data_IF_669141271195
#
_entry.id   IF_669141271195
#
_cell.length_a   1.000
_cell.length_b   1.000
_cell.length_c   1.000
_cell.angle_alpha   90.00
_cell.angle_beta   90.00
_cell.angle_gamma   90.00
#
_symmetry.space_group_name_H-M   'P 1'
#
loop_
_entity.id
_entity.type
_entity.pdbx_description
1 polymer ?
#
# COMPACT_ATOMS: atom_id res chain seq x y z
N UNK A 1 -30.94 -5.13 -0.57
CA UNK A 1 -30.60 -5.23 0.99
C UNK A 1 -29.79 -4.05 1.20
N UNK A 2 -29.74 -3.25 2.89
CA UNK A 2 -29.16 -2.06 3.27
C UNK A 2 -28.29 -2.59 4.30
N UNK A 3 -27.02 -2.43 4.10
CA UNK A 3 -25.63 -2.78 4.81
C UNK A 3 -25.16 -1.58 5.46
N UNK A 4 -24.97 -1.43 6.74
CA UNK A 4 -24.19 -0.29 7.53
C UNK A 4 -23.57 -0.52 7.78
N UNK A 5 -22.20 0.68 7.39
CA UNK A 5 -20.46 1.03 8.05
C UNK A 5 -20.45 1.54 8.76
N UNK A 6 -20.28 1.88 10.22
CA UNK A 6 -19.94 2.83 11.00
C UNK A 6 -18.32 2.56 11.31
N UNK A 7 -18.02 3.76 11.69
CA UNK A 7 -16.18 3.59 12.40
C UNK A 7 -16.28 4.83 13.35
N UNK A 8 -15.62 4.37 14.43
CA UNK A 8 -15.08 5.58 15.35
C UNK A 8 -13.61 5.45 15.70
N UNK A 9 -13.09 7.22 15.72
CA UNK A 9 -11.75 6.88 16.28
C UNK A 9 -11.80 7.62 17.49
N UNK A 10 -10.82 6.68 18.50
CA UNK A 10 -9.95 7.09 19.92
C UNK A 10 -9.56 8.15 19.91
N UNK A 11 -9.13 9.13 18.89
CA UNK A 11 -8.25 10.23 18.51
C UNK A 11 -9.33 11.69 19.03
N UNK A 12 -10.36 11.73 18.18
CA UNK A 12 -11.05 12.96 18.85
C UNK A 12 -12.04 13.27 19.45
N UNK A 13 -11.85 11.85 20.61
CA UNK A 13 -13.17 12.80 21.65
C UNK A 13 -14.54 12.29 21.14
N UNK A 14 -15.40 12.31 20.51
CA UNK A 14 -16.61 11.93 19.94
C UNK A 14 -16.22 10.38 20.42
N UNK A 15 -16.90 9.89 21.12
CA UNK A 15 -17.49 8.76 21.49
C UNK A 15 -18.70 8.11 20.73
N UNK A 16 -19.41 9.11 20.42
CA UNK A 16 -20.58 8.59 19.88
C UNK A 16 -20.84 7.68 19.22
N UNK A 17 -21.05 6.56 18.83
CA UNK A 17 -21.12 5.29 17.88
C UNK A 17 -22.83 5.21 17.64
N UNK A 18 -23.97 6.06 18.62
CA UNK A 18 -25.18 5.93 18.82
C UNK A 18 -25.40 7.05 17.94
N UNK A 19 -24.84 8.36 17.78
CA UNK A 19 -25.07 9.34 16.58
C UNK A 19 -25.24 8.04 14.72
N UNK A 20 -24.02 7.23 14.66
CA UNK A 20 -24.13 6.67 13.61
C UNK A 20 -25.54 5.42 13.38
N UNK A 21 -25.59 4.91 14.49
CA UNK A 21 -26.05 3.86 13.94
C UNK A 21 -27.74 4.34 14.29
N UNK A 22 -27.77 5.20 14.84
CA UNK A 22 -29.46 5.88 14.92
C UNK A 22 -29.16 5.89 13.49
N UNK A 23 -28.51 7.37 13.09
CA UNK A 23 -28.60 7.91 11.79
C UNK A 23 -28.61 6.72 10.50
N UNK A 24 -28.11 5.37 10.88
CA UNK A 24 -27.95 4.31 9.90
C UNK A 24 -29.52 3.15 10.14
N UNK A 25 -30.04 3.75 11.00
CA UNK A 25 -31.49 3.08 11.43
C UNK A 25 -32.51 3.88 10.76
N UNK A 26 -32.47 5.46 10.79
CA UNK A 26 -33.29 6.03 10.04
C UNK A 26 -33.14 5.98 9.08
N UNK A 27 -31.81 5.85 8.18
CA UNK A 27 -31.46 5.52 6.70
C UNK A 27 -32.20 3.65 6.63
N UNK A 28 -33.03 3.31 7.33
CA UNK A 28 -33.84 2.04 7.19
C UNK A 28 -32.66 0.46 6.87
N UNK A 29 -31.26 0.56 7.84
CA UNK A 29 -30.45 -0.48 7.99
C UNK A 29 -30.89 -1.00 9.06
N UNK A 30 -31.52 -2.53 8.69
CA UNK A 30 -31.77 -3.19 9.79
C UNK A 30 -30.29 -2.95 10.85
N UNK A 31 -30.58 -3.35 11.96
CA UNK A 31 -29.56 -3.60 13.28
C UNK A 31 -28.75 -4.58 13.04
N UNK A 32 -29.18 -5.84 12.54
CA UNK A 32 -28.48 -6.83 12.58
C UNK A 32 -27.20 -7.12 10.94
N UNK A 33 -27.48 -5.68 10.46
CA UNK A 33 -26.91 -5.27 9.11
C UNK A 33 -25.55 -4.17 9.26
N UNK A 34 -25.36 -4.00 10.44
CA UNK A 34 -24.48 -2.99 10.90
C UNK A 34 -23.42 -3.00 11.45
N UNK A 35 -22.28 -2.98 10.27
CA UNK A 35 -20.65 -3.16 10.66
C UNK A 35 -20.26 -2.22 11.59
N UNK A 36 -19.23 -2.55 12.87
CA UNK A 36 -18.63 -1.59 13.23
C UNK A 36 -17.47 -1.49 13.42
N UNK A 37 -16.32 -1.07 13.08
CA UNK A 37 -14.68 -0.92 13.26
C UNK A 37 -14.43 0.08 14.37
N UNK A 38 -13.32 0.14 15.04
CA UNK A 38 -12.71 0.86 16.23
C UNK A 38 -11.43 0.94 16.24
N UNK A 39 -11.01 2.45 15.72
CA UNK A 39 -9.89 2.83 15.28
C UNK A 39 -9.04 2.82 16.69
N UNK A 40 -8.43 2.10 17.47
CA UNK A 40 -7.32 2.11 18.02
C UNK A 40 -5.80 2.22 17.46
N UNK A 41 -5.09 3.60 17.90
CA UNK A 41 -3.75 3.07 17.29
C UNK A 41 -3.04 3.23 16.19
N UNK A 42 -2.02 2.81 15.66
CA UNK A 42 -1.37 2.60 14.71
C UNK A 42 -1.53 1.31 14.05
N UNK A 43 -2.47 0.62 14.26
CA UNK A 43 -3.70 -0.43 13.34
C UNK A 43 -4.06 0.21 12.76
N UNK A 44 -4.32 -0.12 10.99
CA UNK A 44 -5.40 0.59 10.35
C UNK A 44 -6.12 -0.93 9.70
N UNK A 45 -6.40 -1.79 10.41
CA UNK A 45 -7.15 -3.29 10.05
C UNK A 45 -8.49 -2.55 10.53
N UNK A 46 -9.48 -2.97 9.54
CA UNK A 46 -10.75 -2.65 9.23
C UNK A 46 -11.57 -4.24 8.95
N UNK A 47 -11.64 -4.93 10.33
CA UNK A 47 -12.20 -6.43 10.21
C UNK A 47 -13.57 -5.64 9.76
N UNK A 48 -14.45 -4.92 10.60
CA UNK A 48 -15.94 -4.65 9.90
C UNK A 48 -16.64 -4.22 8.85
N UNK A 49 -15.43 -3.70 8.37
CA UNK A 49 -15.72 -2.95 6.38
C UNK A 49 -15.30 -4.06 6.13
N UNK A 50 -14.33 -5.27 5.80
CA UNK A 50 -14.17 -6.17 5.18
C UNK A 50 -15.43 -7.27 5.78
N UNK A 51 -16.08 -7.44 6.69
CA UNK A 51 -16.97 -8.33 7.21
C UNK A 51 -18.31 -8.06 6.14
N UNK A 52 -18.64 -6.35 5.99
CA UNK A 52 -19.62 -5.49 5.80
C UNK A 52 -19.34 -5.65 3.96
N UNK A 53 -18.11 -5.79 3.37
CA UNK A 53 -17.79 -5.51 1.67
C UNK A 53 -18.38 -6.96 1.47
N UNK A 54 -17.67 -7.96 2.36
CA UNK A 54 -18.13 -9.65 2.07
C UNK A 54 -19.52 -10.31 2.04
N UNK A 55 -20.34 -9.58 2.93
CA UNK A 55 -21.80 -9.69 3.44
C UNK A 55 -23.09 -9.06 1.87
N UNK A 56 -22.01 -8.26 1.04
CA UNK A 56 -23.21 -7.22 -0.21
C UNK A 56 -22.84 -8.04 -1.14
N UNK A 57 -24.76 -8.17 -1.68
CA UNK A 57 -24.65 -8.94 -3.16
C UNK A 57 -24.69 -8.05 -3.88
N UNK A 58 -25.20 -8.67 -5.61
CA UNK A 58 -25.94 -7.94 -5.95
C UNK A 58 -27.20 -7.11 -5.64
N UNK A 59 -27.62 -5.43 -6.18
CA UNK A 59 -28.65 -5.17 -5.66
C UNK A 59 -29.14 -4.32 -4.45
N UNK A 60 -27.46 -5.03 -3.54
CA UNK A 60 -27.75 -4.35 -2.69
C UNK A 60 -27.14 -2.76 -2.15
N UNK A 61 -26.92 -2.26 -1.03
CA UNK A 61 -26.65 -0.78 -1.21
C UNK A 61 -25.58 -0.81 0.39
N UNK A 62 -24.65 -0.29 0.19
CA UNK A 62 -23.71 0.39 1.48
C UNK A 62 -23.84 1.49 1.72
N UNK A 63 -24.69 1.37 3.19
CA UNK A 63 -24.69 2.65 3.53
C UNK A 63 -23.45 3.08 4.20
N UNK A 64 -22.91 4.48 4.60
CA UNK A 64 -22.18 4.50 5.53
C UNK A 64 -22.24 6.64 6.16
N UNK A 65 -22.13 6.60 7.25
CA UNK A 65 -22.68 7.83 8.07
C UNK A 65 -22.15 8.65 7.24
N UNK A 66 -20.44 9.01 7.14
CA UNK A 66 -19.45 9.96 6.09
C UNK A 66 -18.21 9.46 5.51
N UNK A 67 -18.07 10.44 4.93
CA UNK A 67 -17.38 9.65 3.64
C UNK A 67 -16.10 9.43 3.81
N UNK A 68 -15.35 10.33 5.04
CA UNK A 68 -13.87 9.79 6.00
C UNK A 68 -13.88 8.61 6.69
N UNK A 69 -14.98 8.07 7.26
CA UNK A 69 -15.19 6.27 7.56
C UNK A 69 -15.13 5.50 6.79
N UNK A 70 -15.66 5.60 5.14
CA UNK A 70 -15.12 4.43 4.45
C UNK A 70 -13.52 4.67 4.06
N UNK A 71 -12.94 5.95 3.48
CA UNK A 71 -11.91 5.31 3.36
C UNK A 71 -10.04 5.75 4.01
N UNK A 72 -9.23 5.64 3.96
CA UNK A 72 -7.93 6.13 4.18
C UNK A 72 -7.56 7.51 3.57
N UNK A 73 -8.12 7.94 2.04
CA UNK A 73 -7.86 8.94 1.20
C UNK A 73 -8.45 8.61 0.31
N UNK A 74 -8.83 9.45 -0.51
CA UNK A 74 -9.92 9.46 -1.55
C UNK A 74 -9.46 8.68 -2.44
N UNK A 75 -8.39 8.07 -2.92
CA UNK A 75 -8.20 6.95 -4.13
C UNK A 75 -8.84 5.66 -3.37
N UNK A 76 -8.34 5.47 -2.14
CA UNK A 76 -9.20 4.34 -1.30
C UNK A 76 -10.78 3.91 -1.83
N UNK A 77 -10.90 5.77 -0.96
CA UNK A 77 -12.37 5.37 -1.14
C UNK A 77 -13.22 5.18 -2.85
N UNK A 78 -12.66 6.14 -3.65
CA UNK A 78 -12.82 5.78 -5.55
C UNK A 78 -12.85 4.09 -5.95
N UNK A 79 -11.62 3.71 -5.35
CA UNK A 79 -11.51 2.38 -6.01
C UNK A 79 -12.29 1.37 -5.00
N UNK A 80 -13.43 1.51 -3.94
CA UNK A 80 -13.88 1.01 -3.08
C UNK A 80 -15.06 0.83 -3.77
N UNK A 81 -15.49 1.63 -3.96
CA UNK A 81 -16.92 2.17 -4.61
C UNK A 81 -16.83 1.94 -6.28
N UNK A 82 -16.15 2.20 -6.74
CA UNK A 82 -15.77 1.86 -8.07
C UNK A 82 -15.89 -0.16 -8.19
N UNK A 83 -15.28 -0.60 -7.57
CA UNK A 83 -15.64 -2.24 -7.05
C UNK A 83 -16.68 -2.58 -6.86
N UNK A 84 -17.40 -1.37 -6.07
CA UNK A 84 -18.99 -1.94 -5.64
C UNK A 84 -20.17 -1.38 -6.63
N UNK A 85 -19.80 -0.86 -7.56
CA UNK A 85 -20.58 -0.68 -8.80
C UNK A 85 -20.06 -2.04 -10.11
N UNK A 86 -19.19 -2.53 -9.73
CA UNK A 86 -18.70 -3.45 -10.84
C UNK A 86 -19.51 -4.49 -10.67
N UNK A 87 -19.98 -4.89 -9.00
CA UNK A 87 -21.17 -5.74 -8.58
C UNK A 87 -22.38 -5.30 -8.63
N UNK A 88 -22.65 -4.32 -9.30
CA UNK A 88 -24.11 -3.78 -9.13
C UNK A 88 -24.41 -3.93 -7.72
N UNK A 89 -23.72 -3.05 -7.16
CA UNK A 89 -23.80 -2.50 -5.09
C UNK A 89 -23.99 -1.32 -5.35
N UNK A 90 -25.29 -0.59 -4.94
CA UNK A 90 -25.08 0.76 -4.39
C UNK A 90 -23.93 1.21 -3.54
N UNK A 91 -24.10 2.59 -3.35
CA UNK A 91 -23.52 3.20 -2.27
C UNK A 91 -23.72 4.36 -2.21
N UNK A 92 -23.99 4.74 -1.03
CA UNK A 92 -24.72 5.82 -0.10
C UNK A 92 -23.85 6.75 1.10
N UNK A 93 -24.06 7.89 1.13
CA UNK A 93 -23.82 8.69 2.07
C UNK A 93 -24.67 9.68 2.66
N UNK A 94 -24.94 9.39 4.46
CA UNK A 94 -25.88 9.99 5.09
C UNK A 94 -25.64 11.07 5.42
N UNK A 95 -24.40 11.88 5.66
CA UNK A 95 -24.03 12.77 6.76
C UNK A 95 -22.89 13.16 6.38
N UNK A 96 -22.07 14.78 6.24
CA UNK A 96 -21.16 15.22 6.48
C UNK A 96 -21.30 16.72 5.17
N UNK A 97 -20.29 17.39 5.25
CA UNK A 97 -19.67 18.60 4.96
C UNK A 97 -19.40 17.90 2.90
N UNK A 98 -20.51 17.52 2.17
CA UNK A 98 -20.04 16.82 0.71
C UNK A 98 -21.47 16.26 0.41
N UNK A 99 -22.10 16.28 -0.47
CA UNK A 99 -23.04 16.05 -0.93
C UNK A 99 -23.70 14.65 -0.73
N UNK A 100 -24.91 14.07 -0.26
CA UNK A 100 -25.48 12.93 -0.04
C UNK A 100 -25.37 12.38 -1.59
N UNK A 101 -24.15 11.41 -1.20
CA UNK A 101 -23.45 10.79 -2.50
C UNK A 101 -24.44 9.47 -2.64
N UNK A 102 -24.98 9.38 -3.56
CA UNK A 102 -26.22 8.15 -3.47
C UNK A 102 -25.69 7.76 -5.34
N UNK A 103 -24.91 6.70 -5.10
CA UNK A 103 -24.19 5.95 -6.60
C UNK A 103 -25.39 5.29 -6.91
N UNK A 104 -27.06 4.67 -6.31
CA UNK A 104 -28.02 4.35 -6.84
C UNK A 104 -28.74 5.22 -7.68
N UNK A 105 -28.20 6.50 -8.17
CA UNK A 105 -29.22 8.09 -8.78
C UNK A 105 -28.48 8.01 -9.92
N UNK A 106 -28.88 8.04 -11.16
CA UNK A 106 -27.89 8.97 -12.36
C UNK A 106 -26.78 10.46 -11.50
N UNK A 107 -27.60 11.23 -11.02
CA UNK A 107 -27.07 12.32 -10.47
C UNK A 107 -25.68 11.56 -9.72
N UNK A 108 -26.07 11.20 -8.22
CA UNK A 108 -24.71 10.33 -7.84
C UNK A 108 -23.24 9.76 -8.24
N UNK A 109 -23.91 9.26 -9.52
CA UNK A 109 -22.97 8.40 -10.13
C UNK A 109 -22.23 9.46 -11.28
N UNK A 110 -22.90 10.48 -11.63
CA UNK A 110 -21.87 11.53 -12.26
C UNK A 110 -20.93 12.10 -11.12
N UNK A 111 -21.34 12.72 -10.06
CA UNK A 111 -20.68 13.13 -8.83
C UNK A 111 -19.31 12.47 -8.56
N UNK A 112 -19.90 11.00 -8.66
CA UNK A 112 -19.09 9.69 -7.82
C UNK A 112 -17.48 9.95 -9.02
N UNK A 113 -17.85 9.53 -10.69
CA UNK A 113 -16.99 9.84 -11.86
C UNK A 113 -16.16 11.01 -11.81
N UNK A 114 -16.98 11.95 -11.22
CA UNK A 114 -15.93 13.56 -10.88
C UNK A 114 -15.13 13.37 -9.85
N UNK A 115 -15.22 12.67 -8.80
CA UNK A 115 -14.63 11.93 -7.92
C UNK A 115 -13.65 11.28 -8.47
N UNK A 116 -13.48 10.18 -9.00
CA UNK A 116 -12.77 9.30 -9.49
C UNK A 116 -11.84 10.00 -10.44
N UNK A 117 -12.35 10.47 -11.55
CA UNK A 117 -11.12 11.69 -12.27
C UNK A 117 -10.41 12.41 -11.57
N UNK A 118 -10.78 12.94 -10.43
CA UNK A 118 -9.85 13.55 -9.47
C UNK A 118 -8.65 13.19 -8.99
N UNK A 119 -9.24 11.69 -8.37
CA UNK A 119 -8.66 11.47 -7.76
C UNK A 119 -7.39 10.61 -9.03
N UNK A 120 -7.74 10.21 -9.48
CA UNK A 120 -6.74 9.75 -11.22
C UNK A 120 -5.58 10.82 -11.41
N UNK A 121 -6.14 12.10 -11.54
CA UNK A 121 -5.06 13.35 -11.88
C UNK A 121 -4.43 13.65 -10.89
N UNK A 122 -4.85 13.59 -9.94
CA UNK A 122 -4.44 13.89 -8.50
C UNK A 122 -2.12 12.69 -8.01
N UNK A 123 -2.94 11.37 -9.01
CA UNK A 123 -1.69 10.44 -8.93
C UNK A 123 -0.79 11.01 -9.39
N UNK A 124 -1.11 10.93 -11.19
CA UNK A 124 -0.78 11.20 -12.21
C UNK A 124 0.58 12.30 -11.95
N UNK A 125 -0.33 13.58 -11.38
CA UNK A 125 0.71 14.98 -10.96
C UNK A 125 1.33 14.57 -9.63
N UNK A 126 1.16 13.67 -8.72
CA UNK A 126 2.27 12.98 -7.81
C UNK A 126 3.39 12.35 -8.51
N UNK A 127 3.11 11.35 -9.69
CA UNK A 127 3.99 10.38 -10.21
C UNK A 127 4.93 11.42 -11.08
N UNK A 128 4.28 12.11 -11.92
CA UNK A 128 5.09 13.19 -12.41
C UNK A 128 6.28 13.77 -11.91
N UNK A 129 5.71 14.53 -10.91
CA UNK A 129 6.52 15.29 -9.56
C UNK A 129 7.69 14.64 -9.11
N UNK A 130 7.61 12.85 -8.53
CA UNK A 130 8.36 12.19 -8.56
C UNK A 130 9.47 11.93 -9.37
N UNK A 131 9.01 11.61 -10.71
CA UNK A 131 9.59 11.26 -11.49
C UNK A 131 10.72 11.98 -12.08
N UNK A 132 10.50 13.80 -12.41
CA UNK A 132 11.21 15.19 -12.62
C UNK A 132 11.90 15.09 -11.18
N UNK A 133 11.65 14.72 -10.42
CA UNK A 133 12.52 15.10 -9.10
C UNK A 133 13.68 13.41 -9.05
N UNK A 134 13.09 12.38 -9.29
CA UNK A 134 14.34 11.71 -10.04
C UNK A 134 15.36 11.55 -10.63
N UNK A 135 14.77 11.99 -11.84
CA UNK A 135 15.60 12.58 -13.34
C UNK A 135 16.51 13.50 -12.60
N UNK A 136 15.99 14.81 -12.27
CA UNK A 136 17.07 15.45 -11.47
C UNK A 136 18.30 15.40 -10.63
N UNK A 137 17.50 14.48 -9.81
CA UNK A 137 18.26 13.78 -8.73
C UNK A 137 19.63 12.80 -9.61
N UNK A 138 19.70 11.94 -10.35
CA UNK A 138 20.06 11.40 -11.20
C UNK A 138 21.21 12.05 -12.44
N UNK A 139 20.73 13.29 -12.33
CA UNK A 139 21.31 14.50 -13.10
C UNK A 139 22.73 14.79 -12.38
N UNK A 140 22.36 14.66 -11.14
CA UNK A 140 22.70 15.69 -10.45
C UNK A 140 24.49 14.60 -9.15
N UNK A 141 23.88 13.06 -10.10
CA UNK A 141 25.24 11.91 -9.67
C UNK A 141 24.47 11.04 -8.90
N UNK A 142 22.76 11.23 -8.45
CA UNK A 142 22.12 10.08 -7.39
C UNK A 142 21.71 9.04 -7.81
N UNK A 143 21.99 7.98 -8.17
CA UNK A 143 21.82 6.43 -8.78
C UNK A 143 20.98 6.27 -8.17
N UNK A 144 20.51 6.36 -7.11
CA UNK A 144 19.03 6.14 -6.30
C UNK A 144 19.71 4.27 -5.79
N UNK A 145 19.05 3.99 -5.28
CA UNK A 145 18.68 1.92 -4.83
C UNK A 145 19.53 1.87 -3.38
N UNK A 146 19.13 0.80 -3.08
CA UNK A 146 20.07 -0.10 -1.84
C UNK A 146 21.22 0.15 -2.11
N UNK A 147 22.08 0.89 -1.57
CA UNK A 147 23.71 0.43 -1.41
C UNK A 147 24.10 -1.06 -1.88
N UNK A 148 25.23 -1.28 -2.67
CA UNK A 148 25.83 -2.81 -2.77
C UNK A 148 26.23 -2.82 -1.44
N UNK A 149 26.04 -4.09 -1.04
CA UNK A 149 26.66 -4.74 0.03
C UNK A 149 28.44 -5.10 -0.06
N UNK A 150 28.48 -5.77 -1.15
CA UNK A 150 29.98 -6.43 -1.67
C UNK A 150 30.88 -5.04 -1.96
N UNK A 151 32.28 -4.88 -1.47
CA UNK A 151 32.99 -3.49 -1.79
C UNK A 151 34.15 -4.07 -2.57
N UNK A 152 34.82 -3.53 -3.27
CA UNK A 152 36.36 -3.85 -3.74
C UNK A 152 37.11 -4.31 -2.72
N UNK A 153 37.20 -4.04 -1.48
CA UNK A 153 37.89 -4.09 -0.28
C UNK A 153 37.17 -5.44 0.09
N UNK A 154 35.19 -5.76 0.57
CA UNK A 154 35.59 -6.99 0.70
C UNK A 154 35.52 -8.14 -0.44
N UNK A 155 35.41 -7.94 -1.83
CA UNK A 155 35.88 -8.90 -2.82
C UNK A 155 37.38 -9.34 -2.74
N UNK A 156 38.00 -8.68 -2.76
CA UNK A 156 39.70 -9.07 -2.45
C UNK A 156 40.37 -9.76 -0.95
N UNK A 157 39.15 -9.33 0.23
CA UNK A 157 39.73 -10.06 1.25
C UNK A 157 38.62 -11.51 0.89
N UNK A 158 37.57 -11.35 0.76
CA UNK A 158 36.52 -12.53 -0.28
C UNK A 158 37.84 -13.81 -1.11
N UNK A 159 38.39 -13.26 -2.41
CA UNK A 159 39.38 -13.59 -2.94
C UNK A 159 40.25 -14.49 -2.05
N UNK A 160 41.07 -13.50 -1.08
CA UNK A 160 42.25 -14.60 -0.51
C UNK A 160 42.00 -15.40 0.37
N UNK A 161 40.48 -15.57 1.07
CA UNK A 161 40.05 -16.34 1.90
C UNK A 161 39.19 -17.59 1.48
N UNK A 162 38.72 -17.14 0.24
CA UNK A 162 38.38 -18.58 -0.69
C UNK A 162 39.34 -19.34 -1.20
N UNK A 163 39.13 -20.51 -1.31
CA UNK A 163 40.26 -21.53 -1.45
C UNK A 163 41.44 -21.99 -0.65
N UNK A 164 40.75 -21.47 0.26
CA UNK A 164 41.75 -21.79 1.63
C UNK A 164 41.02 -23.46 2.12
N UNK A 165 41.64 -24.45 2.53
CA UNK A 165 41.16 -25.64 2.81
C UNK A 165 40.29 -25.61 4.72
N UNK A 166 40.67 -24.34 5.72
CA UNK A 166 40.10 -23.87 6.30
C UNK A 166 38.81 -23.10 6.26
N UNK A 167 38.98 -22.73 5.61
CA UNK A 167 37.85 -21.17 5.18
C UNK A 167 36.41 -22.21 4.98
N UNK A 168 35.60 -21.38 6.40
CA UNK A 168 34.27 -22.00 6.80
C UNK A 168 33.68 -20.47 5.90
N UNK A 169 32.98 -21.07 4.73
CA UNK A 169 31.98 -19.48 3.88
C UNK A 169 31.01 -19.08 4.94
N UNK A 170 29.99 -19.50 6.02
CA UNK A 170 29.48 -19.19 6.61
C UNK A 170 30.00 -17.73 7.51
N UNK A 171 30.93 -18.25 8.25
CA UNK A 171 31.69 -17.56 9.27
C UNK A 171 32.01 -16.33 8.25
N UNK A 172 32.86 -16.75 7.08
CA UNK A 172 33.32 -15.40 5.93
C UNK A 172 32.31 -14.34 5.79
N UNK A 173 30.94 -15.29 5.43
CA UNK A 173 29.70 -14.37 4.97
C UNK A 173 29.20 -13.48 6.07
N UNK A 174 29.31 -13.99 7.39
CA UNK A 174 28.68 -13.28 8.36
C UNK A 174 29.48 -11.89 8.96
N UNK A 175 31.24 -12.28 8.96
CA UNK A 175 32.12 -10.77 9.18
C UNK A 175 32.16 -10.55 8.18
N UNK A 176 31.98 -10.56 6.63
CA UNK A 176 31.75 -10.13 5.47
C UNK A 176 30.47 -8.78 5.40
N UNK A 177 29.25 -9.08 6.62
CA UNK A 177 27.99 -9.14 6.44
C UNK A 177 27.26 -8.80 5.14
N UNK A 178 27.85 -10.02 4.87
CA UNK A 178 27.20 -10.43 2.88
C UNK A 178 26.08 -11.76 2.87
N UNK A 179 25.65 -12.49 2.23
CA UNK A 179 24.85 -13.39 2.10
C UNK A 179 25.55 -14.31 1.34
N UNK A 180 26.04 -15.41 1.47
CA UNK A 180 26.39 -16.88 0.39
C UNK A 180 25.89 -16.51 -1.25
N UNK A 181 24.74 -16.37 -1.26
CA UNK A 181 24.36 -16.06 -2.61
C UNK A 181 25.31 -14.33 -2.99
N UNK A 182 25.16 -13.57 -2.27
CA UNK A 182 26.11 -12.28 -2.50
C UNK A 182 27.61 -12.76 -2.95
N UNK A 183 28.09 -12.98 -1.89
CA UNK A 183 29.87 -13.92 -2.22
C UNK A 183 29.69 -14.34 -3.19
N UNK A 184 28.69 -15.83 -3.83
CA UNK A 184 29.26 -16.91 -4.59
C UNK A 184 28.88 -16.19 -5.95
N UNK A 185 28.58 -14.91 -5.97
CA UNK A 185 27.98 -14.06 -7.56
C UNK A 185 29.26 -13.50 -7.95
N UNK A 186 30.31 -13.02 -7.14
CA UNK A 186 31.73 -12.10 -6.86
C UNK A 186 32.60 -13.25 -7.17
N UNK A 187 32.72 -14.40 -6.36
CA UNK A 187 33.88 -15.48 -6.12
C UNK A 187 33.48 -16.77 -6.10
N UNK A 188 34.19 -17.23 -6.79
CA UNK A 188 33.95 -19.16 -6.93
C UNK A 188 34.08 -19.59 -5.99
N UNK A 189 34.36 -21.00 -5.22
CA UNK A 189 34.91 -21.72 -4.29
C UNK A 189 36.30 -21.43 -3.99
N UNK A 190 36.80 -21.89 -5.08
CA UNK A 190 38.19 -21.84 -5.15
C UNK A 190 38.87 -20.34 -5.49
N UNK A 191 38.45 -18.99 -5.30
CA UNK A 191 38.73 -17.90 -4.88
C UNK A 191 38.75 -16.90 -6.20
N UNK A 192 38.73 -17.55 -7.14
CA UNK A 192 38.50 -17.47 -8.63
C UNK A 192 37.39 -16.23 -8.93
N UNK A 193 37.44 -15.29 -9.27
CA UNK A 193 37.12 -13.77 -9.40
C UNK A 193 35.45 -14.31 -10.36
N UNK A 194 34.64 -14.04 -10.30
CA UNK A 194 33.50 -14.43 -11.45
C UNK A 194 32.56 -12.63 -11.98
N UNK A 195 32.14 -13.17 -12.87
CA UNK A 195 31.59 -11.87 -14.04
C UNK A 195 31.13 -10.42 -12.92
N UNK A 196 30.52 -10.45 -11.60
CA UNK A 196 30.05 -9.34 -11.07
C UNK A 196 31.07 -9.27 -10.22
N UNK A 197 32.05 -9.81 -10.18
CA UNK A 197 33.42 -9.31 -9.52
C UNK A 197 34.46 -9.01 -9.81
N UNK A 198 34.59 -8.96 -11.50
CA UNK A 198 34.85 -8.80 -12.29
C UNK A 198 34.45 -6.77 -12.75
N UNK A 199 33.05 -7.29 -13.24
CA UNK A 199 32.18 -5.56 -13.02
C UNK A 199 32.97 -4.75 -12.09
N UNK A 200 32.89 -4.81 -10.50
CA UNK A 200 32.76 -4.41 -9.19
C UNK A 200 34.28 -3.95 -9.20
N UNK A 201 35.77 -4.59 -10.32
CA UNK A 201 37.14 -4.08 -10.11
C UNK A 201 37.01 -3.50 -11.40
N UNK A 202 36.19 -3.45 -12.04
CA UNK A 202 36.19 -2.36 -13.44
C UNK A 202 37.07 -3.46 -14.29
N UNK A 203 37.19 -4.62 -14.42
CA UNK A 203 37.94 -5.71 -15.33
C UNK A 203 36.84 -5.67 -16.23
N UNK A 204 37.27 -5.09 -17.68
CA UNK A 204 36.64 -5.74 -18.87
C UNK A 204 36.55 -7.17 -19.43
N UNK A 205 35.58 -7.51 -19.07
CA UNK A 205 35.37 -8.63 -20.02
C UNK A 205 35.42 -8.42 -21.85
N UNK A 206 36.52 -9.24 -21.84
CA UNK A 206 36.96 -9.45 -23.75
C UNK A 206 36.34 -10.18 -23.74
#
# INVERSE_FOLDING_TARGET
>A
MLIGYMRVSKADGSQTTDLQRDALIVAGVDEDHIYEDKASGKLDARPGLDAALKALREGDTLIVWKLDRLGRDLRHLVNTVHELEKKQIGFKVISGHGASIDTTTSAGKLVFGIFAALAEFERELISERTRAGLAAARARGRSGGAPYKMTAAKLRLAMAAMGQPETKVGELCRELGITRQTLYRHVAPNGSIRSDGKKLLGITIA
#
